data_IF_759265778160
#
_entry.id   IF_759265778160
#
_cell.length_a   1.000
_cell.length_b   1.000
_cell.length_c   1.000
_cell.angle_alpha   90.00
_cell.angle_beta   90.00
_cell.angle_gamma   90.00
#
_symmetry.space_group_name_H-M   'P 1'
#
loop_
_entity.id
_entity.type
_entity.pdbx_description
1 polymer ?
#
# COMPACT_ATOMS: atom_id res chain seq x y z
N UNK A 1 -17.97 19.30 -10.48
CA UNK A 1 -18.69 20.09 -9.04
C UNK A 1 -18.21 20.13 -8.21
N UNK A 2 -17.44 20.88 -7.30
CA UNK A 2 -16.52 20.79 -5.83
C UNK A 2 -17.59 21.39 -4.99
N UNK A 3 -18.12 19.98 -3.88
CA UNK A 3 -19.06 20.69 -2.81
C UNK A 3 -18.26 20.99 -1.41
N UNK A 4 -18.86 21.93 -0.49
CA UNK A 4 -17.98 23.06 0.01
C UNK A 4 -17.41 22.00 1.38
N UNK A 5 -16.94 20.99 1.75
CA UNK A 5 -15.97 20.26 2.23
C UNK A 5 -15.16 19.68 2.35
N UNK A 6 -14.69 19.69 1.50
CA UNK A 6 -12.90 18.60 1.20
C UNK A 6 -13.13 17.26 1.06
N UNK A 7 -14.73 16.74 1.17
CA UNK A 7 -14.95 15.44 1.04
C UNK A 7 -15.30 14.81 -0.33
N UNK A 8 -13.61 14.19 -0.41
CA UNK A 8 -14.01 13.70 -1.88
C UNK A 8 -15.13 12.42 -2.17
N UNK A 9 -15.77 12.76 -3.31
CA UNK A 9 -17.06 11.56 -3.09
C UNK A 9 -16.15 10.65 -3.59
N UNK A 10 -15.58 9.27 -2.93
CA UNK A 10 -15.17 8.34 -3.39
C UNK A 10 -16.24 7.01 -3.83
N UNK A 11 -16.34 6.65 -4.82
CA UNK A 11 -16.89 5.40 -5.29
C UNK A 11 -16.58 3.88 -4.30
N UNK A 12 -16.84 3.64 -3.25
CA UNK A 12 -16.43 3.11 -2.26
C UNK A 12 -17.13 1.77 -2.48
N UNK A 13 -16.07 0.49 -2.71
CA UNK A 13 -17.01 -1.07 -2.79
C UNK A 13 -16.46 -1.78 -1.07
N UNK A 14 -16.89 -2.40 -0.55
CA UNK A 14 -16.97 -3.25 0.75
C UNK A 14 -16.68 -4.76 0.48
N UNK A 15 -15.56 -5.01 0.73
CA UNK A 15 -15.43 -6.65 0.62
C UNK A 15 -15.56 -7.17 1.82
N UNK A 16 -16.60 -8.08 2.55
CA UNK A 16 -16.17 -8.98 3.48
C UNK A 16 -15.12 -10.47 3.26
N UNK A 17 -13.91 -10.22 3.68
CA UNK A 17 -12.59 -11.15 3.53
C UNK A 17 -13.09 -12.01 4.66
N UNK A 18 -13.49 -11.72 5.92
CA UNK A 18 -13.35 -12.37 7.21
C UNK A 18 -13.19 -13.84 7.34
N UNK A 19 -13.72 -14.53 6.13
CA UNK A 19 -13.67 -16.14 6.12
C UNK A 19 -12.49 -16.62 5.69
N UNK A 20 -11.81 -15.85 4.76
CA UNK A 20 -10.43 -15.68 4.18
C UNK A 20 -9.45 -14.99 4.49
N UNK A 21 -9.28 -14.75 6.14
CA UNK A 21 -7.79 -13.93 6.49
C UNK A 21 -6.69 -14.97 6.21
N UNK A 22 -6.42 -16.38 5.88
CA UNK A 22 -5.24 -17.09 5.85
C UNK A 22 -4.94 -17.16 4.63
N UNK A 23 -6.14 -17.05 3.63
CA UNK A 23 -5.70 -17.64 1.91
C UNK A 23 -6.83 -16.14 1.15
N UNK A 24 -6.37 -15.39 0.90
CA UNK A 24 -6.98 -14.25 0.37
C UNK A 24 -7.07 -14.76 -1.32
N UNK A 25 -6.61 -15.77 -1.81
CA UNK A 25 -6.42 -15.77 -2.94
C UNK A 25 -7.87 -16.92 -3.29
N UNK A 26 -8.03 -17.83 -2.42
CA UNK A 26 -9.35 -18.22 -2.20
C UNK A 26 -10.79 -17.22 -2.53
N UNK A 27 -10.39 -15.88 -2.03
CA UNK A 27 -11.66 -14.73 -1.66
C UNK A 27 -11.95 -14.89 -3.55
N UNK A 28 -13.54 -15.39 -4.17
CA UNK A 28 -14.03 -14.95 -5.53
C UNK A 28 -14.15 -14.09 -6.12
N UNK A 29 -13.49 -12.58 -4.79
CA UNK A 29 -13.64 -11.36 -5.93
C UNK A 29 -12.47 -11.12 -5.69
N UNK A 30 -11.45 -11.61 -5.46
CA UNK A 30 -9.80 -11.03 -4.96
C UNK A 30 -9.05 -10.69 -6.55
N UNK A 31 -9.79 -11.47 -7.74
CA UNK A 31 -9.24 -10.72 -8.91
C UNK A 31 -10.13 -9.17 -9.62
N UNK A 32 -10.88 -8.81 -8.87
CA UNK A 32 -11.83 -7.98 -9.14
C UNK A 32 -11.10 -6.81 -7.87
N UNK A 33 -10.27 -6.92 -7.09
CA UNK A 33 -9.77 -6.05 -5.74
C UNK A 33 -8.40 -6.13 -7.11
N UNK A 34 -7.73 -6.96 -7.28
CA UNK A 34 -6.66 -6.55 -7.97
C UNK A 34 -6.89 -5.62 -9.20
N UNK A 35 -7.74 -5.74 -9.99
CA UNK A 35 -8.00 -5.12 -11.42
C UNK A 35 -8.14 -3.27 -10.82
N UNK A 36 -9.17 -3.32 -10.01
CA UNK A 36 -9.10 -1.59 -9.49
C UNK A 36 -7.60 -1.03 -8.61
N UNK A 37 -6.59 -2.25 -8.00
CA UNK A 37 -5.52 -1.33 -7.57
C UNK A 37 -4.29 -1.17 -8.58
N UNK A 38 -4.39 -2.56 -9.77
CA UNK A 38 -3.77 -2.20 -11.10
C UNK A 38 -4.17 -0.89 -11.80
N UNK A 39 -5.66 -0.67 -11.99
CA UNK A 39 -5.94 0.07 -12.77
C UNK A 39 -6.06 1.52 -11.78
N UNK A 40 -4.94 1.69 -10.55
CA UNK A 40 -5.16 3.16 -10.33
C UNK A 40 -5.87 3.40 -9.20
N UNK A 41 -6.74 2.56 -8.76
CA UNK A 41 -7.89 2.52 -7.41
C UNK A 41 -7.34 3.08 -6.22
N UNK A 42 -7.68 2.77 -5.30
CA UNK A 42 -7.35 3.09 -3.82
C UNK A 42 -7.79 1.79 -2.99
N UNK A 43 -6.91 1.07 -2.00
CA UNK A 43 -7.40 -0.04 -1.45
C UNK A 43 -7.66 0.22 0.09
N UNK A 44 -8.59 0.39 0.80
CA UNK A 44 -8.29 0.21 2.23
C UNK A 44 -7.67 -1.50 3.03
N UNK A 45 -6.18 -1.36 3.77
CA UNK A 45 -5.66 -3.07 4.00
C UNK A 45 -5.85 -2.49 5.21
N UNK A 46 -6.56 -3.60 6.67
CA UNK A 46 -6.68 -4.15 7.37
C UNK A 46 -5.00 -4.26 7.72
N UNK A 47 -4.05 -3.54 8.74
CA UNK A 47 -2.59 -4.25 9.37
C UNK A 47 -3.07 -4.36 10.76
N UNK A 48 -2.37 -5.00 11.68
CA UNK A 48 -2.45 -5.23 12.80
C UNK A 48 -2.74 -4.12 13.68
N UNK A 49 -2.16 -2.78 13.20
CA UNK A 49 -1.93 -1.38 13.67
C UNK A 49 -3.10 -0.93 13.67
N UNK A 50 -3.07 -0.10 12.54
CA UNK A 50 -3.94 0.22 12.21
C UNK A 50 -4.88 0.24 10.58
N UNK A 51 -5.59 0.65 9.78
CA UNK A 51 -6.03 0.75 8.49
C UNK A 51 -4.82 1.53 7.75
N UNK A 52 -4.65 0.39 6.67
CA UNK A 52 -3.75 1.38 5.91
C UNK A 52 -4.30 1.84 4.47
N UNK A 53 -4.66 2.80 4.29
CA UNK A 53 -5.00 3.53 2.80
C UNK A 53 -3.38 2.96 1.48
N UNK A 54 -3.57 2.35 0.89
CA UNK A 54 -2.37 2.13 0.03
C UNK A 54 -2.73 1.98 -1.45
N UNK A 55 -1.92 2.12 -2.31
CA UNK A 55 -2.44 2.19 -4.02
C UNK A 55 -1.11 1.94 -4.59
N UNK A 56 -1.04 1.44 -5.80
CA UNK A 56 0.54 0.76 -6.43
C UNK A 56 1.45 1.92 -6.26
N UNK A 57 2.23 1.60 -5.86
CA UNK A 57 3.73 2.37 -5.55
C UNK A 57 4.40 2.50 -6.53
N UNK A 58 4.38 1.89 -7.63
CA UNK A 58 5.44 2.29 -9.56
C UNK A 58 3.76 3.65 -10.08
N UNK A 59 3.09 3.54 -9.48
CA UNK A 59 2.06 4.82 -10.32
C UNK A 59 1.66 6.07 -9.60
N UNK A 60 2.47 7.21 -9.74
CA UNK A 60 2.39 8.76 -9.61
C UNK A 60 1.15 8.97 -9.44
N UNK A 61 -0.06 8.58 -9.92
CA UNK A 61 -1.09 9.27 -10.21
C UNK A 61 -2.08 8.16 -8.92
N UNK A 62 -2.05 7.10 -8.84
CA UNK A 62 -2.59 6.41 -7.49
C UNK A 62 -1.96 6.84 -6.10
N UNK A 63 -0.55 7.20 -6.58
CA UNK A 63 0.01 7.74 -5.40
C UNK A 63 -0.56 9.36 -4.91
N UNK A 64 -0.56 9.78 -5.54
CA UNK A 64 -1.51 11.47 -5.81
C UNK A 64 -2.63 11.29 -4.91
N UNK A 65 -3.55 10.50 -5.57
CA UNK A 65 -4.92 10.24 -4.56
C UNK A 65 -4.91 9.72 -3.36
N UNK A 66 -3.60 9.02 -2.80
CA UNK A 66 -3.93 8.64 -1.66
C UNK A 66 -3.43 10.21 -0.35
N UNK A 67 -2.67 10.83 -1.03
CA UNK A 67 -2.03 12.11 -0.45
C UNK A 67 -3.46 13.00 -0.08
N UNK A 68 -4.26 13.01 -1.49
CA UNK A 68 -5.49 13.93 -1.92
C UNK A 68 -6.60 13.19 -1.13
N UNK A 69 -6.87 11.83 -0.86
CA UNK A 69 -7.71 11.39 0.22
C UNK A 69 -7.50 11.50 1.46
N UNK A 70 -6.47 11.52 1.85
CA UNK A 70 -5.78 11.78 3.35
C UNK A 70 -5.46 13.37 3.42
N UNK A 71 -5.77 14.25 2.54
CA UNK A 71 -5.64 15.61 3.15
C UNK A 71 -4.27 15.65 3.18
N UNK A 72 -3.35 15.04 3.05
CA UNK A 72 -1.74 15.01 3.72
C UNK A 72 -0.82 16.21 2.89
N UNK A 73 0.14 16.59 3.19
CA UNK A 73 0.75 17.29 2.40
C UNK A 73 1.47 16.26 1.73
N UNK A 74 2.05 16.29 0.54
CA UNK A 74 2.66 15.50 -0.31
C UNK A 74 4.11 15.32 0.36
N UNK A 75 4.65 16.36 0.92
CA UNK A 75 5.79 16.05 1.66
C UNK A 75 5.72 15.08 2.72
N UNK A 76 4.54 14.32 2.75
CA UNK A 76 5.04 13.32 3.85
C UNK A 76 5.61 12.21 3.38
N UNK A 77 6.42 11.53 3.75
CA UNK A 77 6.70 10.06 2.66
C UNK A 77 5.73 9.11 2.92
N UNK A 78 5.93 8.20 2.20
CA UNK A 78 4.87 7.25 2.25
C UNK A 78 5.92 5.90 2.30
N UNK A 79 4.93 4.57 3.12
CA UNK A 79 5.69 3.56 3.25
C UNK A 79 5.57 2.07 1.78
N UNK A 80 6.47 2.11 1.36
CA UNK A 80 6.42 1.11 0.18
C UNK A 80 6.20 -0.32 1.24
N UNK A 81 5.61 -1.12 0.97
CA UNK A 81 5.15 -2.77 1.01
C UNK A 81 5.56 -3.25 -0.04
N UNK A 82 6.28 -4.48 0.56
CA UNK A 82 6.96 -5.53 -0.44
C UNK A 82 6.64 -6.73 -0.20
N UNK A 83 6.42 -7.64 -1.22
CA UNK A 83 5.80 -9.46 -0.89
C UNK A 83 7.20 -9.97 -0.83
N UNK A 84 8.25 -8.92 -1.42
CA UNK A 84 9.66 -10.31 -1.62
C UNK A 84 10.89 -9.56 -1.76
N UNK A 85 12.16 -9.91 -1.08
CA UNK A 85 13.50 -8.87 -1.77
C UNK A 85 13.67 -9.09 -3.06
N UNK A 86 13.22 -9.46 -4.09
CA UNK A 86 13.18 -8.96 -5.17
C UNK A 86 12.75 -7.85 -5.42
N UNK A 87 11.68 -7.55 -4.99
CA UNK A 87 11.33 -6.03 -5.36
C UNK A 87 11.71 -5.03 -4.97
N UNK A 88 12.98 -4.97 -3.97
CA UNK A 88 14.00 -4.03 -3.57
C UNK A 88 14.51 -3.11 -4.62
N UNK A 89 14.78 -4.09 -5.53
CA UNK A 89 15.38 -3.34 -7.01
C UNK A 89 14.53 -2.13 -7.72
N UNK A 90 13.32 -2.27 -7.41
CA UNK A 90 12.41 -1.57 -7.97
C UNK A 90 12.22 -0.43 -7.31
N UNK A 91 13.00 -0.35 -6.21
CA UNK A 91 13.15 1.32 -5.58
C UNK A 91 13.81 1.40 -4.67
N UNK A 92 15.14 0.82 -4.84
CA UNK A 92 16.29 1.33 -4.09
C UNK A 92 17.64 1.03 -5.22
N UNK A 93 18.70 1.42 -5.25
CA UNK A 93 19.88 1.14 -6.28
C UNK A 93 20.94 0.73 -5.07
N UNK A 94 21.23 1.37 -3.95
CA UNK A 94 22.07 0.92 -3.16
C UNK A 94 21.89 0.13 -1.73
N UNK A 95 21.90 -1.05 -1.74
CA UNK A 95 21.56 -1.71 -0.21
C UNK A 95 22.63 -1.72 0.63
N UNK A 96 22.16 -1.10 1.71
CA UNK A 96 23.83 -0.86 2.75
C UNK A 96 23.79 -2.31 3.27
N UNK A 97 25.09 -3.35 3.42
CA UNK A 97 25.33 -4.20 4.10
C UNK A 97 24.39 -4.54 5.83
N UNK A 98 24.35 -3.07 6.18
CA UNK A 98 24.01 -2.90 7.62
C UNK A 98 22.40 -3.29 7.30
N UNK A 99 21.93 -2.93 6.61
CA UNK A 99 20.67 -2.79 6.56
C UNK A 99 20.25 -4.05 5.93
N UNK A 100 21.03 -4.51 5.24
CA UNK A 100 20.81 -6.30 4.58
C UNK A 100 20.69 -6.96 6.07
N UNK A 101 21.72 -7.01 6.86
CA UNK A 101 21.89 -7.66 8.03
C UNK A 101 20.00 -7.72 8.76
N UNK A 102 20.04 -6.22 8.85
CA UNK A 102 18.73 -6.21 9.60
C UNK A 102 17.06 -6.95 8.75
N UNK A 103 17.32 -6.52 7.69
CA UNK A 103 16.39 -7.42 6.80
C UNK A 103 16.52 -8.88 7.07
N UNK A 104 17.64 -9.67 6.98
CA UNK A 104 17.39 -11.12 7.44
C UNK A 104 17.06 -11.52 8.71
N UNK A 105 17.65 -11.08 9.35
CA UNK A 105 17.22 -10.82 11.31
C UNK A 105 15.11 -10.25 11.35
N UNK A 106 14.66 -9.71 10.77
CA UNK A 106 13.97 -9.27 11.23
C UNK A 106 12.39 -9.04 10.14
N UNK A 107 12.82 -9.81 8.97
CA UNK A 107 11.42 -9.39 7.89
C UNK A 107 11.42 -11.11 7.57
N UNK A 108 10.27 -11.16 7.37
CA UNK A 108 9.21 -10.83 7.29
C UNK A 108 8.62 -10.04 8.94
N UNK A 109 7.92 -8.71 9.38
CA UNK A 109 7.94 -8.34 10.67
C UNK A 109 7.79 -6.62 11.11
N UNK A 110 7.66 -6.47 11.42
CA UNK A 110 7.62 -5.13 11.75
C UNK A 110 8.66 -3.84 11.94
N UNK A 111 8.97 -4.29 11.39
CA UNK A 111 10.44 -3.07 11.18
C UNK A 111 10.35 -2.60 9.78
N UNK A 112 10.73 -1.15 9.86
CA UNK A 112 10.77 -0.42 8.43
C UNK A 112 12.31 0.05 8.49
N UNK A 113 12.16 0.27 7.53
CA UNK A 113 13.94 0.25 7.01
C UNK A 113 14.07 1.82 5.91
N UNK A 114 14.77 2.27 6.00
CA UNK A 114 15.29 3.59 5.38
C UNK A 114 16.36 3.30 4.47
N UNK A 115 16.14 3.31 3.03
CA UNK A 115 16.80 2.70 1.78
C UNK A 115 17.00 4.12 1.04
N UNK A 116 18.13 4.28 0.39
CA UNK A 116 18.49 4.89 -0.84
C UNK A 116 18.21 4.75 -2.20
#
# INVERSE_FOLDING_TARGET
MINKKGVIKLDTKIWDVREYNEDLQQYPKINEIKDIVLNGGLIGLPTETVYGLAANATDEEAVAKIYEAKGRPSDNPLIVHIHSKGQLKDFTYTLDPRVEKLMQAFWPGPIRLYCR
#
